data_IF_974150504344
#
_entry.id   IF_974150504344
#
_cell.length_a   1.000
_cell.length_b   1.000
_cell.length_c   1.000
_cell.angle_alpha   90.00
_cell.angle_beta   90.00
_cell.angle_gamma   90.00
#
_symmetry.space_group_name_H-M   'P 1'
#
loop_
_entity.id
_entity.type
_entity.pdbx_description
1 polymer ?
#
# COMPACT_ATOMS: atom_id res chain seq x y z
N UNK A 1 -9.15 -4.34 -9.66
CA UNK A 1 -9.81 -5.15 -8.52
C UNK A 1 -9.92 -7.00 -8.65
N UNK A 2 -9.44 -7.59 -8.32
CA UNK A 2 -8.97 -8.96 -7.62
C UNK A 2 -10.84 -9.57 -8.28
N UNK A 3 -11.17 -10.29 -9.04
CA UNK A 3 -12.46 -10.81 -9.37
C UNK A 3 -12.42 -12.03 -9.93
N UNK A 4 -11.03 -13.21 -9.81
CA UNK A 4 -11.12 -14.42 -10.19
C UNK A 4 -9.96 -14.84 -9.62
N UNK A 5 -9.71 -16.37 -9.06
CA UNK A 5 -8.74 -17.09 -8.72
C UNK A 5 -7.57 -16.77 -9.46
N UNK A 6 -7.74 -16.65 -10.39
CA UNK A 6 -6.82 -16.85 -11.65
C UNK A 6 -6.02 -15.42 -11.11
N UNK A 7 -6.62 -13.82 -11.14
CA UNK A 7 -6.13 -12.94 -11.01
C UNK A 7 -5.45 -12.96 -9.71
N UNK A 8 -5.90 -13.60 -8.47
CA UNK A 8 -5.46 -13.54 -7.13
C UNK A 8 -4.33 -14.32 -7.42
N UNK A 9 -4.02 -15.50 -7.63
CA UNK A 9 -2.79 -16.16 -8.26
C UNK A 9 -1.90 -15.13 -8.38
N UNK A 10 -2.18 -14.65 -9.80
CA UNK A 10 -1.27 -13.87 -10.56
C UNK A 10 -0.69 -12.36 -9.61
N UNK A 11 -1.69 -11.73 -8.93
CA UNK A 11 -1.37 -10.74 -7.94
C UNK A 11 -0.02 -10.63 -6.59
N UNK A 12 -0.57 -12.15 -5.86
CA UNK A 12 0.34 -12.76 -5.31
C UNK A 12 1.11 -13.47 -4.92
N UNK A 13 1.18 -13.95 -6.47
CA UNK A 13 2.72 -14.34 -7.24
C UNK A 13 3.71 -13.19 -7.31
N UNK A 14 3.05 -12.60 -7.72
CA UNK A 14 4.11 -11.19 -8.19
C UNK A 14 4.60 -9.99 -6.87
N UNK A 15 3.35 -9.96 -6.00
CA UNK A 15 3.77 -9.62 -4.76
C UNK A 15 4.94 -10.38 -3.63
N UNK A 16 4.54 -11.73 -3.73
CA UNK A 16 5.34 -12.71 -3.00
C UNK A 16 6.61 -12.69 -3.40
N UNK A 17 7.12 -12.13 -4.90
CA UNK A 17 8.33 -12.53 -5.45
C UNK A 17 8.77 -10.85 -5.09
N UNK A 18 8.54 -9.83 -4.83
CA UNK A 18 8.99 -8.76 -4.45
C UNK A 18 9.71 -8.76 -2.67
N UNK A 19 9.25 -10.12 -2.15
CA UNK A 19 9.89 -10.12 -0.59
C UNK A 19 10.79 -11.09 -0.33
N UNK A 20 11.43 -11.75 -2.16
CA UNK A 20 11.91 -13.28 -1.99
C UNK A 20 12.04 -13.97 -0.18
N UNK A 21 10.93 -14.42 0.03
CA UNK A 21 11.02 -14.73 1.24
C UNK A 21 11.30 -16.54 1.00
N UNK A 22 12.03 -16.96 2.31
CA UNK A 22 11.91 -18.57 2.29
C UNK A 22 10.72 -18.99 3.30
N UNK A 23 10.40 -20.38 2.87
CA UNK A 23 9.72 -21.26 4.06
C UNK A 23 9.58 -20.76 5.34
N UNK A 24 10.75 -20.34 5.70
CA UNK A 24 11.27 -20.35 7.48
C UNK A 24 10.48 -19.31 7.48
N UNK A 25 10.98 -18.11 7.01
CA UNK A 25 10.18 -16.51 6.74
C UNK A 25 9.03 -16.18 6.99
N UNK A 26 8.03 -17.25 6.25
CA UNK A 26 6.55 -17.37 6.12
C UNK A 26 6.55 -17.96 7.09
N UNK A 27 6.52 -19.30 7.77
CA UNK A 27 6.21 -19.84 9.15
C UNK A 27 6.26 -18.83 10.54
N UNK A 28 7.83 -18.23 10.28
CA UNK A 28 8.21 -17.07 11.38
C UNK A 28 7.26 -15.94 11.90
N UNK A 29 7.26 -15.44 10.40
CA UNK A 29 5.68 -14.77 10.49
C UNK A 29 4.20 -14.51 10.98
N UNK A 30 4.18 -16.02 11.08
CA UNK A 30 2.61 -16.22 11.26
C UNK A 30 2.99 -16.06 13.21
N UNK A 31 3.90 -16.31 13.24
CA UNK A 31 3.89 -15.43 15.04
C UNK A 31 4.69 -14.34 15.09
N UNK A 32 4.65 -13.88 14.69
CA UNK A 32 5.42 -12.73 14.55
C UNK A 32 7.05 -12.16 14.57
N UNK A 33 7.86 -13.55 14.36
CA UNK A 33 9.09 -13.22 14.60
C UNK A 33 9.76 -13.11 13.35
N UNK A 34 9.09 -12.56 12.52
CA UNK A 34 9.53 -12.66 11.06
C UNK A 34 9.05 -11.07 10.56
N UNK A 35 9.79 -10.09 10.10
CA UNK A 35 9.00 -8.68 9.92
C UNK A 35 8.28 -9.36 8.37
N UNK A 36 9.19 -9.36 7.09
CA UNK A 36 8.44 -9.49 5.82
C UNK A 36 8.03 -10.24 6.20
N UNK A 37 7.78 -11.80 6.99
CA UNK A 37 6.78 -12.71 7.26
C UNK A 37 5.49 -12.23 7.97
N UNK A 38 5.69 -11.04 8.57
CA UNK A 38 4.17 -10.40 9.08
C UNK A 38 3.62 -9.58 7.87
N UNK A 39 4.35 -8.85 7.28
CA UNK A 39 3.74 -7.89 5.87
C UNK A 39 3.23 -8.91 4.78
N UNK A 40 4.18 -9.92 4.61
CA UNK A 40 3.60 -10.52 3.36
C UNK A 40 2.12 -11.39 3.91
N UNK A 41 2.12 -12.13 5.51
CA UNK A 41 0.79 -12.20 6.08
C UNK A 41 -0.40 -11.38 6.15
N UNK A 42 0.10 -10.36 6.48
CA UNK A 42 -0.89 -8.68 6.14
C UNK A 42 -1.33 -8.65 4.89
N UNK A 43 -0.84 -9.21 3.81
CA UNK A 43 -1.27 -8.70 2.41
C UNK A 43 -1.77 -8.91 1.58
N UNK A 44 -1.02 -11.01 1.94
CA UNK A 44 -1.92 -12.07 1.34
C UNK A 44 -3.59 -12.30 1.80
N UNK A 45 -3.48 -11.53 3.33
CA UNK A 45 -5.26 -11.83 3.77
C UNK A 45 -5.70 -11.17 2.93
N UNK A 46 -5.03 -9.49 2.90
CA UNK A 46 -5.39 -8.65 2.24
C UNK A 46 -6.29 -9.06 1.03
N UNK A 47 -5.70 -9.08 0.23
CA UNK A 47 -5.81 -9.78 -1.33
C UNK A 47 -6.70 -10.86 -1.26
N UNK A 48 -6.93 -11.45 -0.02
CA UNK A 48 -7.40 -12.99 0.03
C UNK A 48 -9.09 -12.00 0.00
N UNK A 49 -8.68 -10.97 1.54
CA UNK A 49 -10.44 -10.39 1.57
C UNK A 49 -10.77 -9.73 0.24
N UNK A 50 -9.97 -8.97 -0.78
CA UNK A 50 -10.40 -8.36 -1.74
C UNK A 50 -10.93 -9.46 -2.70
N UNK A 51 -10.64 -10.31 -3.16
CA UNK A 51 -11.16 -11.15 -3.84
C UNK A 51 -12.59 -11.43 -3.32
N UNK A 52 -12.41 -11.74 -2.04
CA UNK A 52 -13.77 -12.82 -1.58
C UNK A 52 -14.77 -11.71 -1.32
N UNK A 53 -14.96 -10.71 -1.08
CA UNK A 53 -15.37 -9.09 -1.48
C UNK A 53 -15.72 -8.99 -2.52
N UNK A 54 -15.13 -8.72 -3.83
CA UNK A 54 -15.77 -8.48 -5.23
C UNK A 54 -16.54 -9.64 -5.52
N UNK A 55 -16.12 -10.78 -5.17
CA UNK A 55 -17.09 -12.15 -5.38
C UNK A 55 -18.45 -12.58 -4.68
N UNK A 56 -18.47 -11.75 -3.95
CA UNK A 56 -20.07 -11.64 -2.96
C UNK A 56 -19.33 -12.88 -2.19
N UNK A 57 -18.37 -13.28 -1.67
CA UNK A 57 -18.62 -14.34 -1.07
C UNK A 57 -18.76 -14.11 0.41
N UNK A 58 -19.70 -13.96 1.04
CA UNK A 58 -20.17 -13.13 2.35
C UNK A 58 -19.17 -13.73 3.61
N UNK A 59 -19.50 -14.61 3.81
CA UNK A 59 -18.92 -15.80 4.76
C UNK A 59 -17.35 -15.41 5.02
N UNK A 60 -17.14 -16.29 3.66
CA UNK A 60 -15.45 -15.49 3.74
C UNK A 60 -14.82 -14.17 3.74
N UNK A 61 -15.57 -13.41 3.13
CA UNK A 61 -14.90 -11.80 3.16
C UNK A 61 -15.35 -11.67 4.65
N UNK A 62 -15.96 -11.94 5.55
CA UNK A 62 -16.25 -11.75 6.96
C UNK A 62 -14.91 -12.43 7.77
N UNK A 63 -14.63 -13.54 7.22
CA UNK A 63 -14.00 -14.20 7.88
C UNK A 63 -12.42 -13.62 7.42
N UNK A 64 -12.27 -13.33 6.46
CA UNK A 64 -10.79 -12.65 6.27
C UNK A 64 -10.81 -11.03 6.34
N UNK A 65 -11.91 -10.38 6.77
CA UNK A 65 -12.05 -9.26 7.56
C UNK A 65 -11.62 -9.27 8.76
N UNK A 66 -12.09 -9.65 9.68
CA UNK A 66 -11.76 -10.25 10.70
C UNK A 66 -9.96 -10.54 11.08
N UNK A 67 -9.61 -11.36 10.09
CA UNK A 67 -7.93 -11.69 10.12
C UNK A 67 -7.05 -10.68 9.73
N UNK A 68 -7.90 -9.48 8.77
CA UNK A 68 -7.28 -8.70 8.34
C UNK A 68 -6.78 -7.57 9.39
N UNK A 69 -7.82 -7.00 10.13
CA UNK A 69 -8.50 -5.92 11.33
C UNK A 69 -6.97 -7.00 12.18
N UNK A 70 -7.60 -7.78 12.60
CA UNK A 70 -6.19 -8.64 13.65
C UNK A 70 -5.30 -7.75 13.60
N UNK A 71 -4.43 -8.27 12.06
CA UNK A 71 -3.36 -7.49 12.00
C UNK A 71 -3.18 -6.24 11.95
N UNK A 72 -4.09 -5.28 11.43
CA UNK A 72 -4.26 -4.29 11.20
C UNK A 72 -4.04 -3.49 12.69
N UNK A 73 -5.11 -4.02 13.87
CA UNK A 73 -4.68 -3.55 15.32
C UNK A 73 -3.55 -3.70 15.44
N UNK A 74 -3.06 -4.84 15.25
CA UNK A 74 -1.82 -5.21 15.67
C UNK A 74 -0.29 -4.79 15.67
N UNK A 75 -0.28 -3.89 14.29
CA UNK A 75 0.81 -3.93 13.24
C UNK A 75 0.66 -2.50 13.00
N UNK A 76 -0.76 -1.55 13.18
CA UNK A 76 -0.80 -0.29 13.04
C UNK A 76 -1.00 -0.30 11.29
N UNK A 77 -0.99 -1.29 10.36
CA UNK A 77 -1.65 -0.98 9.22
C UNK A 77 -2.61 -1.61 8.71
N UNK A 78 -3.06 -0.03 8.31
CA UNK A 78 -4.47 -0.22 7.73
C UNK A 78 -4.71 0.35 6.47
N UNK A 79 -4.81 -0.69 5.62
CA UNK A 79 -5.04 -0.49 4.43
C UNK A 79 -6.28 -0.73 3.70
N UNK A 80 -7.62 0.04 3.36
CA UNK A 80 -8.34 -0.02 2.98
C UNK A 80 -8.87 -0.98 1.39
N UNK A 81 -9.65 -2.57 1.26
CA UNK A 81 -9.71 -3.57 0.63
C UNK A 81 -9.78 -2.30 -0.92
N UNK A 82 -8.99 -3.16 -2.23
CA UNK A 82 -8.75 -2.44 -3.59
C UNK A 82 -8.44 -0.90 -2.95
N UNK A 83 -8.06 -0.16 -1.74
CA UNK A 83 -7.11 1.11 -2.32
C UNK A 83 -5.78 0.70 -2.97
N UNK A 84 -5.27 -0.28 -2.84
CA UNK A 84 -4.00 -0.48 -3.69
C UNK A 84 -3.67 -1.45 -4.99
N UNK A 85 -3.05 -1.09 -6.03
CA UNK A 85 -3.58 -1.91 -7.11
C UNK A 85 -2.40 -3.28 -6.94
N UNK A 86 -2.37 -3.74 -7.62
CA UNK A 86 -1.12 -4.72 -7.69
C UNK A 86 0.20 -4.31 -7.78
N UNK A 87 0.85 -5.73 -7.25
CA UNK A 87 2.77 -5.29 -7.08
C UNK A 87 2.75 -3.89 -5.59
N UNK A 88 2.11 -3.76 -4.81
CA UNK A 88 2.65 -3.26 -3.89
C UNK A 88 3.46 -3.88 -2.82
N UNK A 89 4.53 -2.78 -2.49
CA UNK A 89 5.66 -3.25 -1.69
C UNK A 89 5.28 -2.59 -0.50
N UNK A 90 5.42 -3.25 0.81
CA UNK A 90 5.28 -2.52 2.03
C UNK A 90 7.00 -2.88 2.57
N UNK A 91 7.82 -1.65 2.80
CA UNK A 91 9.14 -1.96 3.43
C UNK A 91 9.42 -2.68 4.80
N UNK A 92 8.53 -2.41 5.81
CA UNK A 92 8.89 -1.96 7.26
C UNK A 92 7.04 -2.37 7.82
N UNK A 93 7.29 -2.75 8.63
CA UNK A 93 5.81 -2.89 9.82
C UNK A 93 5.81 -1.54 10.74
N UNK A 94 4.81 -1.32 10.66
CA UNK A 94 4.80 0.02 11.63
C UNK A 94 3.21 0.58 10.97
N UNK A 95 2.94 1.48 11.35
CA UNK A 95 1.80 2.60 11.03
C UNK A 95 1.70 3.17 9.54
N UNK A 96 0.82 2.64 9.15
CA UNK A 96 0.38 2.78 7.57
C UNK A 96 -0.85 3.14 7.59
N UNK A 97 -1.27 3.92 6.66
CA UNK A 97 -3.27 4.15 6.35
C UNK A 97 -3.28 4.61 5.09
N UNK A 98 -3.65 3.72 5.08
CA UNK A 98 -4.29 4.18 3.30
C UNK A 98 -5.87 3.65 3.15
N UNK A 99 -6.01 5.28 2.83
CA UNK A 99 -8.34 5.42 2.43
C UNK A 99 -8.02 6.14 1.40
N UNK A 100 -7.37 5.96 0.04
CA UNK A 100 -7.13 6.49 -1.23
C UNK A 100 -7.02 5.81 -2.28
N UNK A 101 -6.67 5.58 -3.87
CA UNK A 101 -6.62 4.75 -4.45
C UNK A 101 -4.87 4.66 -4.45
N UNK A 102 -4.30 4.21 -5.12
CA UNK A 102 -3.07 4.15 -5.48
C UNK A 102 -3.04 3.01 -6.35
N UNK A 103 -2.11 3.38 -7.48
CA UNK A 103 -1.65 2.43 -8.77
C UNK A 103 -0.77 1.37 -8.65
N UNK A 104 -0.58 0.64 -9.30
CA UNK A 104 0.26 -0.52 -9.49
C UNK A 104 2.19 -0.27 -9.08
N UNK A 105 2.20 -1.08 -8.68
CA UNK A 105 3.89 -1.24 -8.95
C UNK A 105 4.33 -0.15 -7.33
N UNK A 106 3.43 0.60 -6.28
CA UNK A 106 3.95 1.32 -5.46
C UNK A 106 4.52 0.56 -4.31
N UNK A 107 5.45 1.70 -3.98
CA UNK A 107 6.41 0.97 -2.55
C UNK A 107 5.70 2.23 -1.55
N UNK A 108 5.45 1.62 -0.32
CA UNK A 108 4.81 2.21 0.94
C UNK A 108 6.19 1.95 2.00
N UNK A 109 6.41 3.21 2.90
CA UNK A 109 6.98 3.14 4.04
C UNK A 109 6.13 3.00 5.35
N UNK A 110 6.91 3.07 6.20
CA UNK A 110 5.88 3.58 7.36
C UNK A 110 5.80 4.24 7.99
N UNK A 111 4.73 4.74 8.55
CA UNK A 111 4.01 6.69 9.03
C UNK A 111 3.56 7.08 7.42
N UNK A 112 3.26 6.12 6.60
CA UNK A 112 2.44 6.94 5.47
C UNK A 112 1.18 6.96 5.40
N UNK A 113 0.92 7.94 5.79
CA UNK A 113 -0.85 8.40 5.45
C UNK A 113 -1.36 8.71 3.90
N UNK A 114 -2.14 8.60 3.81
CA UNK A 114 -3.35 8.84 2.24
C UNK A 114 -4.85 9.18 2.82
N UNK A 115 -5.13 10.03 2.68
CA UNK A 115 -6.51 10.43 3.76
C UNK A 115 -7.25 11.68 3.04
N UNK A 116 -8.61 11.47 3.28
CA UNK A 116 -9.58 12.35 2.60
C UNK A 116 -9.15 13.65 3.55
N UNK A 117 -9.67 15.04 2.85
CA UNK A 117 -8.98 16.02 3.97
C UNK A 117 -10.81 16.15 4.51
N UNK A 118 -10.85 17.77 5.12
CA UNK A 118 -12.33 18.31 5.28
C UNK A 118 -13.62 17.61 4.95
N UNK A 119 -13.77 17.48 3.50
CA UNK A 119 -14.27 16.95 2.22
C UNK A 119 -15.02 15.70 1.92
N UNK A 120 -13.88 14.74 3.17
CA UNK A 120 -13.84 13.47 3.04
C UNK A 120 -13.10 13.12 1.69
N UNK A 121 -13.12 13.83 0.52
CA UNK A 121 -12.29 13.36 -0.64
C UNK A 121 -10.95 12.77 -0.94
N UNK A 122 -10.75 11.21 -0.72
CA UNK A 122 -9.55 10.50 -0.93
C UNK A 122 -8.82 11.03 -2.00
N UNK A 123 -7.29 11.03 -1.46
CA UNK A 123 -6.57 11.41 -2.88
C UNK A 123 -6.42 9.88 -3.50
N UNK A 124 -6.08 10.13 -5.17
CA UNK A 124 -5.69 9.09 -6.04
C UNK A 124 -4.26 9.31 -6.83
N UNK A 125 -3.40 8.38 -6.25
CA UNK A 125 -2.31 7.92 -6.88
C UNK A 125 -2.01 7.58 -7.77
N UNK A 126 -1.48 7.56 -9.01
CA UNK A 126 -0.80 7.13 -10.30
C UNK A 126 -0.05 5.75 -10.00
N UNK A 127 0.32 5.13 -10.90
CA UNK A 127 1.45 4.14 -11.07
C UNK A 127 2.65 4.39 -10.68
N UNK A 128 3.40 3.21 -9.79
CA UNK A 128 4.93 3.40 -9.94
C UNK A 128 5.45 4.61 -8.63
N UNK A 129 4.76 4.76 -7.62
CA UNK A 129 4.96 6.02 -6.77
C UNK A 129 5.24 5.08 -5.41
N UNK A 130 6.42 6.12 -4.68
CA UNK A 130 7.12 5.20 -3.91
C UNK A 130 7.48 6.87 -2.87
N UNK A 131 6.20 6.33 -1.65
CA UNK A 131 6.06 7.02 -0.31
C UNK A 131 7.10 6.85 0.65
N UNK A 132 8.10 7.57 0.75
CA UNK A 132 8.87 7.99 1.23
C UNK A 132 8.12 7.53 3.53
N UNK A 133 9.03 7.41 4.43
CA UNK A 133 8.51 7.46 5.85
C UNK A 133 8.54 8.98 6.33
N UNK A 134 7.05 8.40 6.88
CA UNK A 134 5.98 9.68 7.24
C UNK A 134 5.75 10.88 5.97
N UNK A 135 5.47 10.20 5.26
CA UNK A 135 4.55 11.08 4.20
C UNK A 135 3.16 11.01 4.42
N UNK A 136 2.69 12.08 3.97
CA UNK A 136 1.49 12.52 4.04
C UNK A 136 0.51 13.16 3.64
N UNK A 137 -0.38 12.46 2.33
CA UNK A 137 -1.07 12.69 0.96
C UNK A 137 -2.45 13.43 2.21
N UNK A 138 -2.82 14.77 1.73
CA UNK A 138 -4.56 14.78 2.30
C UNK A 138 -5.18 15.56 1.12
N UNK A 139 -6.43 15.11 1.02
CA UNK A 139 -7.06 15.82 0.39
C UNK A 139 -7.81 15.24 -0.85
N UNK A 140 -8.51 15.70 -1.50
CA UNK A 140 -9.27 14.80 -3.02
C UNK A 140 -7.81 15.48 -3.95
N UNK A 141 -6.57 15.36 -4.20
CA UNK A 141 -5.29 15.73 -4.97
C UNK A 141 -5.43 14.65 -5.90
N UNK A 142 -4.91 14.64 -6.92
CA UNK A 142 -4.13 13.62 -8.10
C UNK A 142 -2.76 13.83 -7.83
N UNK A 143 -1.95 12.45 -7.58
CA UNK A 143 -0.43 12.26 -8.06
C UNK A 143 -0.57 11.46 -9.43
N UNK A 144 0.11 12.01 -9.74
CA UNK A 144 0.91 11.38 -11.32
C UNK A 144 1.16 10.12 -11.12
N UNK A 145 1.80 9.58 -12.11
CA UNK A 145 2.38 8.16 -12.11
C UNK A 145 3.75 8.72 -12.34
N UNK A 146 4.93 7.38 -11.82
CA UNK A 146 6.34 7.59 -11.32
C UNK A 146 6.98 8.67 -10.74
N UNK A 147 6.16 8.90 -9.22
CA UNK A 147 6.21 10.16 -8.27
C UNK A 147 7.20 9.37 -7.05
N UNK A 148 8.34 9.90 -6.63
CA UNK A 148 9.17 9.91 -5.26
C UNK A 148 8.41 11.24 -4.71
N UNK A 149 8.05 10.87 -3.36
CA UNK A 149 7.55 11.55 -2.22
C UNK A 149 8.38 11.23 -0.95
N UNK A 150 9.11 12.30 -1.15
CA UNK A 150 10.09 12.38 -0.07
C UNK A 150 9.52 11.99 1.33
N UNK A 151 10.19 11.81 2.38
CA UNK A 151 10.58 11.43 3.91
C UNK A 151 9.98 12.61 4.64
N UNK A 152 8.89 12.49 5.46
CA UNK A 152 8.06 13.42 5.82
C UNK A 152 7.65 14.82 4.92
N UNK A 153 7.10 14.32 4.14
CA UNK A 153 6.88 15.50 2.69
C UNK A 153 5.24 15.51 3.44
N UNK A 154 4.21 16.51 3.42
CA UNK A 154 3.09 16.56 3.41
C UNK A 154 2.42 17.48 1.98
N UNK A 155 1.89 16.61 1.60
CA UNK A 155 1.21 16.71 0.20
C UNK A 155 -0.30 17.23 0.04
N UNK A 156 -0.28 18.34 -0.68
CA UNK A 156 -1.62 19.23 -0.29
C UNK A 156 -2.21 19.81 -1.56
N UNK A 157 -1.27 19.61 -2.73
CA UNK A 157 -1.74 19.80 -3.85
C UNK A 157 -1.42 18.68 -5.07
N UNK A 158 -2.45 18.89 -6.35
CA UNK A 158 -2.14 17.96 -6.76
C UNK A 158 -0.32 18.02 -7.59
N UNK A 159 0.27 16.36 -7.99
CA UNK A 159 1.08 16.58 -8.11
C UNK A 159 1.57 15.71 -10.23
N UNK A 160 2.46 16.49 -10.72
CA UNK A 160 2.67 15.73 -12.08
C UNK A 160 3.52 14.54 -11.83
N UNK A 161 3.04 13.91 -13.08
CA UNK A 161 4.54 12.25 -13.18
C UNK A 161 5.75 12.67 -12.95
N UNK A 162 6.63 11.99 -13.41
CA UNK A 162 7.84 11.76 -13.01
C UNK A 162 8.87 12.80 -12.61
N UNK A 163 8.36 13.15 -11.38
CA UNK A 163 8.92 13.58 -10.60
C UNK A 163 9.17 13.52 -8.94
N UNK A 164 10.30 14.40 -8.25
CA UNK A 164 10.33 14.16 -6.62
C UNK A 164 9.55 15.05 -6.46
N UNK A 165 9.08 15.48 -5.10
CA UNK A 165 8.25 16.16 -4.46
C UNK A 165 8.90 15.88 -2.89
N UNK A 166 8.98 17.00 -2.24
CA UNK A 166 9.78 16.83 -0.77
C UNK A 166 9.24 18.19 -0.03
N UNK A 167 9.08 18.10 1.63
CA UNK A 167 8.75 19.44 2.57
C UNK A 167 7.48 19.52 2.78
N UNK A 168 7.35 20.51 3.68
CA UNK A 168 5.67 20.97 4.03
C UNK A 168 5.32 22.25 3.90
N UNK A 169 4.73 22.31 2.66
CA UNK A 169 3.62 21.79 2.44
C UNK A 169 5.15 21.58 0.97
N UNK A 170 4.47 20.05 0.72
CA UNK A 170 5.38 19.01 -0.40
C UNK A 170 5.62 20.23 -1.82
N UNK A 171 6.76 20.08 -2.42
CA UNK A 171 7.17 21.10 -3.26
C UNK A 171 7.82 20.45 -4.54
N UNK A 172 7.79 20.47 -5.73
CA UNK A 172 8.53 19.67 -6.60
C UNK A 172 10.19 20.26 -6.10
N UNK A 173 11.13 19.03 -6.28
CA UNK A 173 12.41 19.35 -5.95
C UNK A 173 13.09 18.95 -6.77
N UNK A 174 12.70 18.12 -7.79
CA UNK A 174 13.50 17.46 -9.31
C UNK A 174 12.25 16.80 -10.22
N UNK A 175 12.74 16.91 -11.57
CA UNK A 175 11.93 16.01 -12.75
C UNK A 175 12.01 15.21 -12.54
N UNK A 176 12.68 14.10 -11.83
CA UNK A 176 12.68 12.82 -11.74
C UNK A 176 12.43 12.01 -11.16
N UNK A 177 11.23 11.00 -11.76
CA UNK A 177 10.20 9.71 -10.51
C UNK A 177 11.44 9.33 -9.70
N UNK A 178 11.01 8.43 -9.51
CA UNK A 178 11.77 7.33 -8.16
C UNK A 178 12.96 6.52 -9.21
N UNK A 179 14.15 6.70 -8.62
CA UNK A 179 15.14 6.15 -9.13
C UNK A 179 15.33 4.40 -8.75
N UNK A 180 15.30 3.65 -9.98
CA UNK A 180 15.09 2.47 -9.58
C UNK A 180 15.90 2.12 -8.33
N UNK A 181 15.21 1.70 -7.12
CA UNK A 181 15.70 1.29 -6.14
C UNK A 181 15.18 -0.33 -5.94
N UNK A 182 15.80 -0.90 -6.97
CA UNK A 182 15.38 -2.47 -7.07
C UNK A 182 16.66 -3.11 -7.03
#
# INVERSE_FOLDING_TARGET
MITSKKELKRVLEIESNSYQLSISQRILGLFGLSERGIIWNYQNRLRKYEYHLNCNHRVRSTIYHFLVNRLSFRYGMAIEPNAVDEGMHICHVGKILIRGKVGKYSTIHIHVSLVGGACDIAPVCGDNVYFGIGSTIVGGIKVGSNVCIGAGAVVTSDVESNCTVAGVPAKIINRRGPLDWH
#
